data_IF_645423813035
#
_entry.id   IF_645423813035
#
_cell.length_a   1.000
_cell.length_b   1.000
_cell.length_c   1.000
_cell.angle_alpha   90.00
_cell.angle_beta   90.00
_cell.angle_gamma   90.00
#
_symmetry.space_group_name_H-M   'P 1'
#
loop_
_entity.id
_entity.type
_entity.pdbx_description
1 polymer ?
#
# COMPACT_ATOMS: atom_id res chain seq x y z
N UNK A 1 -15.78 8.64 38.08
CA UNK A 1 -16.12 8.23 36.61
C UNK A 1 -17.49 7.89 36.57
N UNK A 2 -18.36 8.73 36.04
CA UNK A 2 -19.31 8.34 35.24
C UNK A 2 -19.45 7.56 33.78
N UNK A 3 -20.19 6.39 33.76
CA UNK A 3 -20.08 5.86 32.19
C UNK A 3 -20.75 6.42 31.56
N UNK A 4 -20.68 6.82 30.46
CA UNK A 4 -21.13 7.61 29.52
C UNK A 4 -22.14 6.53 28.32
N UNK A 5 -23.02 4.89 29.21
CA UNK A 5 -23.69 4.18 28.38
C UNK A 5 -24.30 3.93 29.45
N UNK A 6 -25.69 3.08 28.94
CA UNK A 6 -25.95 2.46 29.29
C UNK A 6 -25.59 0.95 29.14
N UNK A 7 -25.23 0.12 30.76
CA UNK A 7 -24.73 -1.17 30.48
C UNK A 7 -25.50 -2.47 30.57
N UNK A 8 -27.08 -1.89 30.82
CA UNK A 8 -28.02 -2.65 30.66
C UNK A 8 -28.06 -3.26 29.30
N UNK A 9 -27.74 -2.86 28.08
CA UNK A 9 -27.70 -3.57 26.99
C UNK A 9 -25.88 -4.07 26.34
N UNK A 10 -25.14 -3.91 27.29
CA UNK A 10 -23.92 -4.09 27.20
C UNK A 10 -23.84 -5.63 26.94
N UNK A 11 -23.03 -6.27 26.08
CA UNK A 11 -23.25 -8.09 25.46
C UNK A 11 -22.60 -8.27 26.57
N UNK A 12 -22.78 -9.92 26.60
CA UNK A 12 -22.08 -10.52 27.81
C UNK A 12 -21.13 -10.87 27.56
N UNK A 13 -20.11 -11.35 28.21
CA UNK A 13 -18.84 -11.81 27.85
C UNK A 13 -19.43 -13.09 27.33
N UNK A 14 -18.27 -13.66 26.44
CA UNK A 14 -18.36 -14.93 25.00
C UNK A 14 -18.70 -16.31 26.30
N UNK A 15 -17.99 -16.21 27.52
CA UNK A 15 -17.92 -17.21 28.22
C UNK A 15 -18.69 -16.83 29.69
N UNK A 16 -19.92 -16.67 29.27
CA UNK A 16 -21.28 -16.67 30.33
C UNK A 16 -22.04 -17.96 30.79
N UNK A 17 -22.21 -17.82 31.79
CA UNK A 17 -23.09 -19.04 32.20
C UNK A 17 -24.75 -18.69 31.76
N UNK A 18 -25.16 -17.65 31.30
CA UNK A 18 -26.03 -17.38 30.27
C UNK A 18 -26.04 -18.18 29.22
N UNK A 19 -24.99 -17.59 28.37
CA UNK A 19 -24.61 -18.22 27.04
C UNK A 19 -25.03 -19.32 27.10
N UNK A 20 -23.79 -20.51 28.04
CA UNK A 20 -23.63 -21.61 28.56
C UNK A 20 -25.23 -22.27 28.26
N UNK A 21 -26.00 -21.81 29.18
CA UNK A 21 -26.93 -22.46 29.20
C UNK A 21 -28.22 -22.87 27.95
N UNK A 22 -27.76 -20.97 27.47
CA UNK A 22 -29.07 -20.85 26.02
C UNK A 22 -28.10 -21.80 25.15
N UNK A 23 -27.14 -22.05 24.46
CA UNK A 23 -26.31 -23.16 23.73
C UNK A 23 -26.48 -24.60 24.37
N UNK A 24 -26.97 -24.77 25.79
CA UNK A 24 -27.22 -26.18 25.84
C UNK A 24 -28.93 -26.23 25.61
N UNK A 25 -29.30 -25.34 25.54
CA UNK A 25 -31.08 -25.09 25.39
C UNK A 25 -31.26 -25.55 23.96
N UNK A 26 -30.37 -24.97 22.90
CA UNK A 26 -30.69 -25.19 21.39
C UNK A 26 -30.15 -26.46 20.81
N UNK A 27 -29.25 -27.07 21.79
CA UNK A 27 -28.86 -28.60 21.77
C UNK A 27 -29.84 -29.50 21.64
N UNK A 28 -30.98 -29.06 23.02
CA UNK A 28 -31.55 -30.16 23.10
C UNK A 28 -33.04 -29.87 22.07
N UNK A 29 -33.11 -28.60 22.15
CA UNK A 29 -34.63 -28.09 20.80
C UNK A 29 -34.19 -28.47 19.21
N UNK A 30 -32.67 -28.37 19.12
CA UNK A 30 -32.36 -28.36 17.70
C UNK A 30 -32.65 -30.73 17.96
N UNK A 31 -32.25 -31.51 18.58
CA UNK A 31 -32.00 -32.83 18.78
C UNK A 31 -33.57 -32.94 18.18
N UNK A 32 -34.00 -31.96 19.22
CA UNK A 32 -35.86 -32.81 19.35
C UNK A 32 -36.61 -32.60 17.72
N UNK A 33 -36.70 -31.46 17.27
CA UNK A 33 -36.12 -31.34 15.84
C UNK A 33 -35.63 -31.90 15.09
N UNK A 34 -34.26 -32.79 14.91
CA UNK A 34 -34.44 -33.49 13.84
C UNK A 34 -34.89 -34.71 14.47
N UNK A 35 -35.11 -35.58 15.66
CA UNK A 35 -36.05 -36.55 15.99
C UNK A 35 -37.61 -36.57 15.53
N UNK A 36 -38.08 -35.48 15.31
CA UNK A 36 -39.46 -35.32 14.59
C UNK A 36 -39.38 -35.08 12.78
N UNK A 37 -38.15 -35.32 12.24
CA UNK A 37 -37.68 -35.46 11.15
C UNK A 37 -37.66 -34.23 9.99
N UNK A 38 -37.80 -33.25 10.92
CA UNK A 38 -36.73 -31.87 10.80
C UNK A 38 -35.68 -31.60 9.79
N UNK A 39 -35.25 -31.21 8.80
CA UNK A 39 -34.24 -30.72 8.27
C UNK A 39 -33.56 -29.60 8.69
N UNK A 40 -31.89 -29.77 8.49
CA UNK A 40 -31.06 -28.47 8.72
C UNK A 40 -30.49 -28.14 7.74
N UNK A 41 -30.64 -27.08 6.87
CA UNK A 41 -29.71 -26.54 5.73
C UNK A 41 -28.66 -25.66 6.30
N UNK A 42 -26.99 -25.59 5.72
CA UNK A 42 -26.37 -25.44 6.71
C UNK A 42 -25.99 -24.01 5.41
N UNK A 43 -26.10 -22.81 5.78
CA UNK A 43 -26.14 -21.73 5.40
C UNK A 43 -24.92 -21.41 5.12
N UNK A 44 -24.11 -21.09 4.61
CA UNK A 44 -22.95 -20.23 4.62
C UNK A 44 -21.54 -20.59 5.33
N UNK A 45 -20.36 -19.77 5.23
CA UNK A 45 -19.41 -20.24 5.71
C UNK A 45 -19.28 -19.95 7.48
N UNK A 46 -18.70 -21.38 8.23
CA UNK A 46 -17.95 -20.72 9.52
C UNK A 46 -17.07 -19.88 9.95
N UNK A 47 -17.26 -18.13 9.96
CA UNK A 47 -15.55 -17.46 10.15
C UNK A 47 -14.84 -18.53 11.00
N UNK A 48 -13.28 -18.24 10.57
CA UNK A 48 -12.39 -19.11 11.58
C UNK A 48 -12.47 -18.57 12.89
N UNK A 49 -12.17 -19.40 13.91
CA UNK A 49 -11.60 -18.58 15.45
C UNK A 49 -10.25 -18.43 15.14
N UNK A 50 -9.62 -18.60 14.60
CA UNK A 50 -8.21 -18.40 14.18
C UNK A 50 -7.65 -17.14 13.54
N UNK A 51 -7.21 -16.44 14.50
CA UNK A 51 -6.85 -14.65 14.33
C UNK A 51 -6.42 -15.05 12.80
N UNK A 52 -6.86 -14.55 11.85
CA UNK A 52 -6.25 -13.97 10.58
C UNK A 52 -5.07 -13.28 10.40
N UNK A 53 -3.93 -13.72 10.17
CA UNK A 53 -3.05 -13.05 9.83
C UNK A 53 -2.73 -12.53 8.67
N UNK A 54 -3.65 -11.33 8.84
CA UNK A 54 -3.28 -10.16 7.26
C UNK A 54 -1.76 -10.14 7.08
N UNK A 55 -1.41 -11.01 6.59
CA UNK A 55 0.03 -10.77 5.35
C UNK A 55 -0.25 -10.54 4.23
N UNK A 56 0.18 -9.09 3.93
CA UNK A 56 -0.03 -8.61 2.40
C UNK A 56 1.07 -9.38 1.85
N UNK A 57 1.11 -10.27 0.51
CA UNK A 57 1.97 -10.66 -0.08
C UNK A 57 2.18 -9.24 -1.29
N UNK A 58 3.39 -9.09 -1.17
CA UNK A 58 3.81 -7.95 -2.53
C UNK A 58 3.52 -8.65 -3.53
N UNK A 59 4.11 -9.67 -3.92
CA UNK A 59 3.90 -10.32 -5.43
C UNK A 59 2.28 -10.55 -6.02
N UNK A 60 1.32 -10.71 -4.96
CA UNK A 60 -0.07 -10.82 -5.17
C UNK A 60 -0.83 -9.80 -4.89
N UNK A 61 -0.41 -8.57 -4.24
CA UNK A 61 -1.50 -7.70 -3.71
C UNK A 61 -1.78 -6.87 -4.98
N UNK A 62 -2.45 -6.35 -5.30
CA UNK A 62 -2.68 -5.48 -6.89
C UNK A 62 -2.32 -4.29 -6.50
N UNK A 63 -1.70 -3.80 -5.35
CA UNK A 63 -1.07 -2.53 -5.11
C UNK A 63 0.45 -2.49 -5.38
N UNK A 64 1.10 -3.64 -5.41
CA UNK A 64 2.13 -4.08 -5.49
C UNK A 64 3.13 -4.62 -6.50
N UNK A 65 1.97 -5.39 -7.06
CA UNK A 65 1.68 -6.31 -8.16
C UNK A 65 2.71 -5.98 -9.85
N UNK A 66 2.84 -4.23 -9.90
CA UNK A 66 3.20 -3.71 -11.11
C UNK A 66 5.48 -3.26 -10.47
N UNK A 67 5.39 -3.82 -9.42
CA UNK A 67 7.02 -3.46 -9.03
C UNK A 67 7.40 -4.94 -9.55
N UNK A 68 6.84 -6.38 -9.41
CA UNK A 68 7.16 -7.43 -10.02
C UNK A 68 6.65 -8.07 -11.24
N UNK A 69 6.02 -7.52 -12.22
CA UNK A 69 6.05 -7.90 -13.33
C UNK A 69 7.22 -8.13 -13.91
N UNK A 70 7.84 -8.63 -15.03
CA UNK A 70 8.85 -8.92 -15.61
C UNK A 70 8.72 -7.59 -16.71
N UNK A 71 9.64 -6.78 -16.98
CA UNK A 71 9.88 -5.56 -17.88
C UNK A 71 9.57 -6.94 -19.16
N UNK A 72 8.65 -6.38 -20.00
CA UNK A 72 8.63 -6.99 -21.19
C UNK A 72 9.57 -6.04 -21.79
N UNK A 73 10.45 -6.25 -22.36
CA UNK A 73 11.13 -6.23 -23.34
C UNK A 73 10.66 -6.29 -24.92
N UNK A 74 9.70 -5.74 -24.86
CA UNK A 74 8.98 -5.80 -26.20
C UNK A 74 9.70 -4.27 -26.95
N UNK A 75 10.66 -5.01 -27.89
CA UNK A 75 10.94 -4.24 -29.56
C UNK A 75 10.53 -3.05 -29.49
N UNK A 76 11.41 -1.80 -29.69
CA UNK A 76 11.41 -0.83 -30.88
C UNK A 76 10.61 -1.00 -32.65
N UNK A 77 9.02 -0.67 -32.49
CA UNK A 77 8.62 -0.18 -33.58
C UNK A 77 8.92 1.12 -34.44
N UNK A 78 9.80 1.09 -35.28
CA UNK A 78 10.49 2.33 -35.83
C UNK A 78 9.32 3.45 -35.70
N UNK A 79 10.29 4.78 -35.28
CA UNK A 79 10.20 5.96 -36.41
C UNK A 79 8.77 6.35 -36.22
N UNK A 80 8.05 7.05 -35.37
CA UNK A 80 7.33 8.65 -35.65
C UNK A 80 7.53 9.26 -34.64
N UNK A 81 7.98 10.51 -34.99
CA UNK A 81 8.63 11.82 -34.42
C UNK A 81 7.44 12.68 -33.61
N UNK A 82 7.32 13.44 -33.01
CA UNK A 82 7.07 13.69 -31.76
C UNK A 82 5.65 14.14 -31.38
N UNK A 83 5.14 14.04 -30.54
CA UNK A 83 3.92 14.97 -29.74
C UNK A 83 4.36 14.84 -28.44
N UNK A 84 4.66 16.17 -28.35
CA UNK A 84 5.10 16.88 -26.86
C UNK A 84 4.14 16.93 -25.94
N UNK A 85 3.89 15.85 -24.96
CA UNK A 85 3.44 15.84 -24.10
C UNK A 85 4.31 16.51 -22.89
N UNK A 86 4.71 17.81 -23.04
CA UNK A 86 5.05 18.84 -21.80
C UNK A 86 4.56 18.33 -20.93
N UNK A 87 5.11 17.48 -20.11
CA UNK A 87 4.54 16.64 -18.52
C UNK A 87 5.82 17.40 -17.45
N UNK A 88 5.58 17.78 -16.32
CA UNK A 88 6.65 18.80 -15.55
C UNK A 88 7.95 17.24 -15.41
N UNK A 89 7.46 16.47 -15.75
CA UNK A 89 8.86 15.19 -15.85
C UNK A 89 9.97 15.17 -16.59
N UNK A 90 9.56 16.01 -17.60
CA UNK A 90 10.12 16.84 -19.02
C UNK A 90 11.51 17.55 -18.67
N UNK A 91 10.57 18.69 -17.70
CA UNK A 91 11.42 19.45 -17.45
C UNK A 91 12.71 19.03 -16.23
N UNK A 92 12.14 18.34 -15.17
CA UNK A 92 12.82 17.26 -14.48
C UNK A 92 14.15 16.99 -15.32
N UNK A 93 13.91 15.81 -16.09
CA UNK A 93 15.13 14.99 -17.07
C UNK A 93 16.08 16.38 -17.33
N UNK A 94 15.64 17.25 -18.23
CA UNK A 94 16.27 18.41 -18.75
C UNK A 94 17.54 18.50 -17.95
N UNK A 95 16.68 18.73 -16.47
CA UNK A 95 17.54 19.69 -14.99
C UNK A 95 18.02 18.66 -14.75
N UNK A 96 18.15 17.65 -14.15
CA UNK A 96 18.73 16.34 -14.20
C UNK A 96 19.99 16.36 -15.31
N UNK A 97 19.82 16.44 -16.65
CA UNK A 97 21.48 16.44 -17.49
C UNK A 97 21.94 17.56 -17.65
N UNK A 98 20.94 18.80 -17.44
CA UNK A 98 22.52 20.14 -16.78
C UNK A 98 23.06 20.22 -15.55
N UNK A 99 22.33 19.50 -14.64
CA UNK A 99 23.06 19.15 -13.24
C UNK A 99 24.41 18.31 -13.19
N UNK A 100 23.78 17.23 -14.08
CA UNK A 100 24.81 15.89 -14.08
C UNK A 100 26.37 16.34 -15.16
N UNK A 101 25.92 16.84 -16.09
CA UNK A 101 27.05 17.52 -17.23
C UNK A 101 27.82 18.78 -16.08
N UNK A 102 27.31 19.44 -15.66
CA UNK A 102 28.20 20.44 -14.55
C UNK A 102 28.71 19.75 -13.48
N UNK A 103 28.06 18.64 -12.65
CA UNK A 103 28.92 17.73 -11.42
C UNK A 103 30.00 17.16 -12.21
N UNK A 104 30.22 16.65 -13.42
CA UNK A 104 30.89 16.03 -13.80
C UNK A 104 32.49 16.70 -13.99
N UNK A 105 31.84 18.07 -14.64
CA UNK A 105 33.27 19.01 -14.59
C UNK A 105 33.35 19.85 -13.27
N UNK A 106 33.02 18.91 -12.36
CA UNK A 106 33.72 19.33 -10.79
C UNK A 106 32.87 20.81 -9.84
N UNK A 107 31.86 21.00 -11.16
CA UNK A 107 31.48 22.44 -10.03
C UNK A 107 30.41 21.65 -9.06
N UNK A 108 30.07 22.80 -7.96
CA UNK A 108 29.59 22.52 -6.79
C UNK A 108 28.00 23.07 -6.97
N UNK A 109 27.38 21.99 -5.66
CA UNK A 109 25.98 22.36 -6.16
C UNK A 109 25.39 24.49 -6.08
N UNK A 110 25.92 24.97 -5.70
CA UNK A 110 26.23 26.63 -5.07
C UNK A 110 26.09 26.81 -6.26
N UNK A 111 27.06 26.37 -7.19
CA UNK A 111 27.85 27.15 -8.18
C UNK A 111 26.24 26.72 -9.37
N UNK A 112 25.99 25.66 -9.71
CA UNK A 112 25.03 24.83 -10.60
C UNK A 112 23.78 25.40 -10.46
N UNK A 113 23.34 25.63 -9.02
CA UNK A 113 22.40 26.51 -8.65
C UNK A 113 21.93 27.91 -9.17
N UNK A 114 22.95 28.40 -9.14
CA UNK A 114 23.43 30.50 -9.42
C UNK A 114 23.09 29.77 -10.90
N UNK A 115 23.68 29.14 -11.98
CA UNK A 115 23.89 29.38 -13.28
C UNK A 115 23.03 28.90 -13.65
N UNK A 116 22.05 28.16 -13.39
CA UNK A 116 20.42 27.41 -13.86
C UNK A 116 19.62 28.40 -13.73
N UNK A 117 19.73 29.18 -12.78
CA UNK A 117 18.50 29.88 -11.98
C UNK A 117 17.57 28.74 -11.22
N UNK A 118 18.15 28.07 -10.31
CA UNK A 118 17.63 27.36 -9.45
C UNK A 118 17.56 27.21 -8.20
N UNK A 119 17.16 26.90 -6.98
CA UNK A 119 17.57 26.69 -5.90
C UNK A 119 18.58 25.85 -5.74
N UNK A 120 19.51 25.50 -4.54
CA UNK A 120 20.38 24.45 -4.61
C UNK A 120 19.44 23.35 -3.60
N UNK A 121 18.70 23.79 -2.68
CA UNK A 121 18.07 22.66 -2.35
C UNK A 121 17.33 22.04 -3.57
N UNK A 122 17.02 22.04 -4.66
CA UNK A 122 16.46 21.80 -5.92
C UNK A 122 17.38 20.70 -6.90
N UNK A 123 18.85 21.48 -6.64
CA UNK A 123 19.68 20.80 -7.54
C UNK A 123 20.02 19.30 -6.50
N UNK A 124 20.11 19.80 -5.14
CA UNK A 124 20.57 18.58 -4.69
C UNK A 124 19.51 17.66 -4.92
N UNK A 125 18.17 17.97 -4.43
CA UNK A 125 17.01 16.67 -4.44
C UNK A 125 17.41 16.46 -5.86
N UNK A 126 17.08 16.89 -7.11
CA UNK A 126 17.48 16.38 -8.24
C UNK A 126 18.96 15.44 -8.43
N UNK A 127 19.76 15.78 -7.91
CA UNK A 127 20.70 14.59 -7.90
C UNK A 127 21.10 14.03 -6.78
N UNK A 128 19.69 14.01 -5.99
CA UNK A 128 19.50 12.65 -4.76
C UNK A 128 18.64 11.50 -5.37
N UNK A 129 17.46 11.93 -6.38
CA UNK A 129 17.10 11.34 -7.43
C UNK A 129 17.36 10.81 -8.73
N UNK A 130 18.72 11.59 -9.10
CA UNK A 130 18.79 10.92 -10.37
C UNK A 130 20.50 10.07 -10.34
N UNK A 131 20.59 10.11 -8.94
CA UNK A 131 21.77 9.26 -8.21
C UNK A 131 22.94 9.96 -8.91
N UNK A 132 23.23 11.58 -9.05
CA UNK A 132 24.41 12.57 -9.68
C UNK A 132 25.12 12.46 -8.30
N UNK A 133 26.72 12.31 -8.16
CA UNK A 133 27.70 12.71 -7.51
C UNK A 133 28.56 13.48 -7.89
N UNK A 134 29.05 14.47 -6.66
CA UNK A 134 29.38 15.85 -6.78
C UNK A 134 31.28 15.14 -6.03
N UNK A 135 32.17 16.06 -6.89
CA UNK A 135 33.49 15.96 -6.58
C UNK A 135 33.63 16.66 -5.19
N UNK A 136 33.19 17.85 -5.60
CA UNK A 136 33.50 18.78 -4.49
C UNK A 136 32.22 19.19 -3.88
N UNK A 137 32.11 18.83 -2.45
CA UNK A 137 30.73 18.94 -1.78
C UNK A 137 30.81 20.08 -0.80
N UNK A 138 31.78 21.12 -1.04
CA UNK A 138 31.15 22.42 -0.66
C UNK A 138 31.49 24.00 -1.07
#
# INVERSE_FOLDING_TARGET
MQRYHDTRSDPLPMHSPQHDIERTNLDRLTAEFLARGGKVQKVGHQMSSAPATFTINPERSPVYAHLFAPATSVATPETVMPAEVDGPHNDVRKHAALIMADATLGNSPKWIARKHHMTEKYVRQVARDYHITFHKQR
#
